data_IF_692337742359
#
_entry.id   IF_692337742359
#
_cell.length_a   1.000
_cell.length_b   1.000
_cell.length_c   1.000
_cell.angle_alpha   90.00
_cell.angle_beta   90.00
_cell.angle_gamma   90.00
#
_symmetry.space_group_name_H-M   'P 1'
#
loop_
_entity.id
_entity.type
_entity.pdbx_description
1 polymer ?
#
# COMPACT_ATOMS: atom_id res chain seq x y z
N UNK A 1 -91.57 24.09 -54.42
CA UNK A 1 -90.77 22.91 -55.35
C UNK A 1 -89.37 23.34 -54.15
N UNK A 2 -89.40 22.20 -53.17
CA UNK A 2 -88.67 22.21 -51.93
C UNK A 2 -87.54 21.16 -51.75
N UNK A 3 -86.31 21.56 -52.35
CA UNK A 3 -84.88 20.26 -52.02
C UNK A 3 -84.62 20.18 -50.66
N UNK A 4 -84.71 19.12 -50.47
CA UNK A 4 -84.39 18.80 -48.95
C UNK A 4 -82.82 18.26 -48.97
N UNK A 5 -82.07 18.78 -48.60
CA UNK A 5 -80.33 18.20 -48.16
C UNK A 5 -80.54 17.27 -47.43
N UNK A 6 -79.74 16.40 -47.42
CA UNK A 6 -78.85 15.14 -45.96
C UNK A 6 -77.64 15.53 -46.06
N UNK A 7 -76.98 16.27 -45.21
CA UNK A 7 -76.05 16.06 -44.54
C UNK A 7 -76.23 14.45 -43.93
N UNK A 8 -74.81 14.22 -44.46
CA UNK A 8 -74.21 13.12 -44.01
C UNK A 8 -73.07 13.27 -43.17
N UNK A 9 -72.75 13.07 -41.98
CA UNK A 9 -71.90 13.14 -40.95
C UNK A 9 -71.18 12.05 -40.55
N UNK A 10 -69.87 11.91 -41.44
CA UNK A 10 -68.70 11.24 -41.15
C UNK A 10 -68.06 11.17 -39.71
N UNK A 11 -67.90 10.11 -38.81
CA UNK A 11 -67.44 10.18 -37.82
C UNK A 11 -66.07 9.59 -37.80
N UNK A 12 -64.68 10.61 -37.80
CA UNK A 12 -63.53 10.34 -37.61
C UNK A 12 -63.37 9.74 -36.46
N UNK A 13 -63.35 8.24 -36.51
CA UNK A 13 -62.45 7.91 -35.61
C UNK A 13 -60.49 7.83 -35.22
N UNK A 14 -60.81 8.44 -34.15
CA UNK A 14 -59.08 8.58 -34.18
C UNK A 14 -58.36 7.64 -33.14
N UNK A 15 -57.74 6.79 -33.52
CA UNK A 15 -57.07 5.57 -32.93
C UNK A 15 -55.90 6.17 -32.23
N UNK A 16 -55.79 6.26 -30.80
CA UNK A 16 -54.74 6.76 -29.94
C UNK A 16 -53.98 5.51 -30.46
N UNK A 17 -52.73 6.06 -30.90
CA UNK A 17 -51.51 4.92 -30.46
C UNK A 17 -50.96 4.68 -29.20
N UNK A 18 -50.84 3.01 -28.88
CA UNK A 18 -49.89 3.62 -27.32
C UNK A 18 -48.93 4.58 -27.38
N UNK A 19 -48.64 4.34 -25.82
CA UNK A 19 -47.41 5.05 -25.59
C UNK A 19 -46.03 3.95 -25.54
N UNK A 20 -44.86 4.67 -26.41
CA UNK A 20 -44.00 3.89 -26.37
C UNK A 20 -43.09 3.10 -24.76
N UNK A 21 -42.93 1.81 -24.85
CA UNK A 21 -42.26 1.32 -23.63
C UNK A 21 -41.35 2.30 -23.19
N UNK A 22 -42.01 2.55 -22.09
CA UNK A 22 -40.45 3.45 -21.09
C UNK A 22 -39.34 1.87 -21.09
N UNK A 23 -37.85 2.49 -22.04
CA UNK A 23 -36.93 2.20 -21.43
C UNK A 23 -36.45 2.15 -20.21
N UNK A 24 -36.85 1.16 -19.27
CA UNK A 24 -36.03 1.45 -17.72
C UNK A 24 -34.42 2.31 -18.41
N UNK A 25 -33.97 3.01 -17.59
CA UNK A 25 -32.58 2.91 -17.91
C UNK A 25 -32.09 2.05 -16.86
N UNK A 26 -31.36 0.77 -17.65
CA UNK A 26 -30.50 0.12 -16.40
C UNK A 26 -29.91 1.24 -15.53
N UNK A 27 -29.84 1.00 -14.23
CA UNK A 27 -29.14 1.67 -13.49
C UNK A 27 -27.73 1.19 -13.67
N UNK A 28 -26.94 2.13 -13.82
CA UNK A 28 -25.54 1.95 -13.68
C UNK A 28 -24.95 1.27 -12.70
N UNK A 29 -24.75 -0.40 -12.92
CA UNK A 29 -24.18 -1.07 -11.91
C UNK A 29 -22.34 -0.95 -12.06
N UNK A 30 -21.84 0.19 -12.13
CA UNK A 30 -20.24 0.57 -12.30
C UNK A 30 -20.23 1.25 -10.81
N UNK A 31 -18.66 0.79 -9.92
CA UNK A 31 -18.49 2.18 -9.28
C UNK A 31 -18.56 3.32 -8.91
N UNK A 32 -18.61 3.53 -7.94
CA UNK A 32 -19.11 4.91 -7.51
C UNK A 32 -17.86 5.96 -8.20
N UNK A 33 -17.77 6.65 -9.05
CA UNK A 33 -16.66 7.08 -9.53
C UNK A 33 -16.38 8.51 -8.35
N UNK A 34 -15.16 8.46 -7.51
CA UNK A 34 -14.35 9.82 -6.91
C UNK A 34 -13.57 10.63 -7.72
N UNK A 35 -14.19 11.74 -8.12
CA UNK A 35 -12.66 13.00 -8.83
C UNK A 35 -11.87 13.68 -7.82
N UNK A 36 -10.74 13.74 -8.08
CA UNK A 36 -9.63 14.21 -6.89
C UNK A 36 -10.23 15.96 -6.83
N UNK A 37 -10.07 16.22 -5.43
CA UNK A 37 -9.72 17.52 -5.19
C UNK A 37 -8.76 18.52 -4.62
N UNK A 38 -7.41 17.69 -5.38
CA UNK A 38 -6.11 19.03 -5.25
C UNK A 38 -5.28 17.77 -6.31
N UNK A 39 -4.09 18.24 -6.32
CA UNK A 39 -3.15 17.73 -6.60
C UNK A 39 -2.23 16.34 -5.89
N UNK A 40 -1.83 15.53 -6.30
CA UNK A 40 -1.02 14.76 -5.78
C UNK A 40 0.07 15.57 -4.97
N UNK A 41 0.44 15.75 -3.39
CA UNK A 41 0.95 16.00 -2.87
C UNK A 41 2.20 14.68 -1.83
N UNK A 42 3.47 15.28 -2.20
CA UNK A 42 4.38 14.57 -1.71
C UNK A 42 5.21 15.20 -0.44
N UNK A 43 4.90 14.43 0.33
CA UNK A 43 5.92 14.43 1.92
C UNK A 43 6.80 13.84 2.45
N UNK A 44 8.16 14.47 2.11
CA UNK A 44 9.40 13.93 2.71
C UNK A 44 9.57 14.35 4.47
N UNK A 45 9.43 13.22 4.97
CA UNK A 45 9.78 12.88 6.26
C UNK A 45 11.01 12.38 6.87
N UNK A 46 11.50 12.73 7.97
CA UNK A 46 13.06 12.23 8.70
C UNK A 46 12.96 11.00 8.19
N UNK A 47 11.98 9.58 8.00
CA UNK A 47 12.19 8.47 7.55
C UNK A 47 11.23 7.72 6.78
N UNK A 48 10.53 8.39 6.36
CA UNK A 48 9.40 7.89 5.35
C UNK A 48 8.84 8.99 3.98
N UNK A 49 8.87 8.41 2.95
CA UNK A 49 8.15 9.32 2.17
C UNK A 49 6.57 9.02 1.74
N UNK A 50 5.82 9.76 1.59
CA UNK A 50 4.47 9.54 1.64
C UNK A 50 3.65 10.55 0.29
N UNK A 51 3.15 9.88 -0.61
CA UNK A 51 2.26 10.37 -1.34
C UNK A 51 0.88 10.61 -1.48
N UNK A 52 0.23 11.81 -1.05
CA UNK A 52 -0.95 11.88 -0.85
C UNK A 52 -2.19 12.78 -1.55
N UNK A 53 -3.25 12.02 -1.98
CA UNK A 53 -4.42 12.70 -2.46
C UNK A 53 -5.66 12.95 -1.99
N UNK A 54 -6.74 14.03 -1.49
CA UNK A 54 -8.28 13.83 -1.24
C UNK A 54 -8.88 13.54 -2.66
N UNK A 55 -10.21 13.33 -2.74
CA UNK A 55 -11.05 12.87 -3.66
C UNK A 55 -12.98 12.66 -2.73
N UNK A 56 -13.59 13.31 -3.95
CA UNK A 56 -15.34 13.44 -3.79
C UNK A 56 -15.51 14.34 -4.04
N UNK A 57 -15.78 15.41 -2.49
CA UNK A 57 -16.58 16.45 -2.22
C UNK A 57 -15.80 17.35 -1.03
N UNK A 58 -16.44 18.54 -0.77
CA UNK A 58 -15.53 19.20 0.36
C UNK A 58 -16.16 18.53 1.46
N UNK A 59 -17.43 18.19 1.46
CA UNK A 59 -18.19 17.83 2.89
C UNK A 59 -18.06 16.26 3.01
N UNK A 60 -17.66 15.51 1.84
CA UNK A 60 -17.74 13.83 1.91
C UNK A 60 -16.01 13.45 1.28
N UNK A 61 -15.05 13.95 2.07
CA UNK A 61 -13.64 13.65 1.68
C UNK A 61 -13.30 12.12 1.49
N UNK A 62 -12.77 11.81 1.09
CA UNK A 62 -11.78 10.05 0.98
C UNK A 62 -10.24 10.91 0.84
N UNK A 63 -9.34 10.53 1.29
CA UNK A 63 -7.71 10.15 1.41
C UNK A 63 -7.68 8.68 0.84
N UNK A 64 -6.71 9.24 0.05
CA UNK A 64 -5.53 7.90 -0.87
C UNK A 64 -4.53 8.33 -0.08
N UNK A 65 -3.63 7.75 0.61
CA UNK A 65 -2.33 7.94 0.46
C UNK A 65 -1.18 6.66 0.67
N UNK A 66 -0.15 7.11 -0.32
CA UNK A 66 0.85 5.74 -0.32
C UNK A 66 1.90 6.55 0.15
N UNK A 67 2.76 4.97 1.23
CA UNK A 67 3.94 5.59 2.10
C UNK A 67 4.91 4.38 1.73
N UNK A 68 6.10 4.74 1.90
CA UNK A 68 7.35 3.75 1.94
C UNK A 68 8.33 4.31 3.09
N UNK A 69 8.64 3.35 3.94
CA UNK A 69 9.84 3.42 4.93
C UNK A 69 10.90 2.87 4.63
N UNK A 70 11.01 2.23 3.50
CA UNK A 70 12.29 2.01 2.47
C UNK A 70 11.79 2.08 1.28
N UNK A 71 13.24 1.84 0.23
CA UNK A 71 12.81 1.55 -1.18
C UNK A 71 11.97 0.25 -1.14
N UNK A 72 11.66 0.18 -2.28
CA UNK A 72 10.59 -1.41 -2.34
C UNK A 72 10.05 -0.86 -3.89
N UNK A 73 9.76 -1.85 -3.99
CA UNK A 73 9.10 -2.40 -5.67
C UNK A 73 7.38 -2.66 -5.30
N UNK A 74 6.99 -2.68 -3.80
CA UNK A 74 5.56 -2.09 -3.59
C UNK A 74 5.76 -0.85 -2.53
N UNK A 75 3.78 -0.87 -2.21
CA UNK A 75 3.74 0.09 -1.33
C UNK A 75 2.69 -0.07 -0.44
N UNK A 76 2.85 0.45 0.76
CA UNK A 76 1.92 0.64 1.90
C UNK A 76 0.90 1.78 1.25
N UNK A 77 -0.51 1.49 0.98
CA UNK A 77 -1.55 2.52 0.99
C UNK A 77 -2.69 2.46 2.06
N UNK A 78 -3.29 3.63 2.46
CA UNK A 78 -4.49 3.68 3.02
C UNK A 78 -5.87 4.15 2.11
N UNK A 79 -6.98 4.08 2.38
CA UNK A 79 -8.50 4.69 1.80
C UNK A 79 -8.90 4.70 3.34
N UNK A 80 -9.14 6.28 3.51
CA UNK A 80 -9.47 6.64 4.85
C UNK A 80 -10.95 7.91 3.98
N UNK A 81 -11.66 7.98 5.31
CA UNK A 81 -12.64 8.67 4.98
C UNK A 81 -14.51 8.20 4.54
N UNK A 82 -14.90 8.70 2.96
CA UNK A 82 -16.11 8.33 3.02
C UNK A 82 -16.07 7.20 1.99
N UNK A 83 -15.52 7.15 1.45
CA UNK A 83 -15.34 5.85 0.37
C UNK A 83 -15.39 4.29 1.11
N UNK A 84 -14.80 4.40 2.73
CA UNK A 84 -15.12 3.30 3.85
C UNK A 84 -15.07 3.70 5.00
N UNK A 85 -16.39 5.09 5.20
CA UNK A 85 -17.28 4.81 6.25
C UNK A 85 -17.50 3.66 6.85
N UNK A 86 -18.07 2.81 5.72
CA UNK A 86 -18.92 1.51 6.31
C UNK A 86 -18.33 0.17 6.64
N UNK A 87 -16.71 0.43 6.63
CA UNK A 87 -15.58 -1.06 7.09
C UNK A 87 -15.49 -0.82 8.03
N UNK A 88 -16.80 -0.85 9.15
CA UNK A 88 -16.58 -0.96 10.59
C UNK A 88 -16.27 -2.55 11.57
N UNK A 89 -16.40 -3.40 10.50
CA UNK A 89 -15.38 -4.89 11.11
C UNK A 89 -14.87 -5.80 10.19
N UNK A 90 -13.86 -6.08 10.87
CA UNK A 90 -13.09 -6.79 10.28
C UNK A 90 -13.51 -7.99 9.13
N UNK A 91 -12.96 -7.48 8.08
CA UNK A 91 -13.80 -8.52 6.49
C UNK A 91 -12.57 -8.57 5.69
N UNK A 92 -12.80 -9.41 4.79
CA UNK A 92 -11.79 -8.68 3.26
C UNK A 92 -12.89 -8.10 2.34
N UNK A 93 -11.87 -7.07 1.74
CA UNK A 93 -12.02 -6.27 0.34
C UNK A 93 -11.23 -6.50 -0.48
N UNK A 94 -11.60 -5.98 -2.03
CA UNK A 94 -10.56 -6.20 -2.68
C UNK A 94 -10.20 -4.96 -3.22
N UNK A 95 -9.38 -4.95 -4.42
CA UNK A 95 -8.80 -3.91 -4.75
C UNK A 95 -8.48 -4.03 -6.13
N UNK A 96 -8.04 -2.78 -6.71
CA UNK A 96 -7.61 -3.42 -8.29
C UNK A 96 -7.29 -1.87 -8.42
N UNK A 97 -5.56 -1.63 -9.19
CA UNK A 97 -5.11 -0.53 -10.24
C UNK A 97 -5.25 -1.17 -10.81
N UNK A 98 -6.06 0.05 -12.30
CA UNK A 98 -5.91 -0.05 -13.48
C UNK A 98 -6.20 1.51 -13.92
N UNK A 99 -6.08 1.22 -15.76
CA UNK A 99 -6.45 -0.67 -16.09
C UNK A 99 -5.73 -0.80 -16.33
N UNK A 100 -6.33 -2.34 -16.44
CA UNK A 100 -5.18 -3.95 -16.56
C UNK A 100 -5.02 -4.49 -15.11
N UNK A 101 -5.23 -3.72 -14.60
CA UNK A 101 -4.90 -4.70 -13.00
C UNK A 101 -5.95 -5.45 -12.22
N UNK A 102 -5.22 -6.61 -12.05
CA UNK A 102 -6.58 -7.68 -11.27
C UNK A 102 -6.68 -7.44 -9.96
N UNK A 103 -8.24 -7.91 -9.94
CA UNK A 103 -8.71 -7.84 -8.53
C UNK A 103 -8.41 -8.41 -7.29
N UNK A 104 -7.56 -8.04 -6.31
CA UNK A 104 -6.69 -8.64 -5.29
C UNK A 104 -7.41 -8.85 -3.59
N UNK A 105 -7.48 -9.50 -3.27
CA UNK A 105 -8.00 -9.52 -1.94
C UNK A 105 -6.92 -8.93 -0.93
N UNK A 106 -7.51 -8.38 0.48
CA UNK A 106 -7.03 -7.94 0.96
C UNK A 106 -7.96 -8.13 2.69
N UNK A 107 -7.42 -8.62 3.81
CA UNK A 107 -8.26 -8.44 5.29
C UNK A 107 -7.79 -7.20 5.81
N UNK A 108 -8.60 -6.89 6.41
CA UNK A 108 -8.58 -5.41 6.93
C UNK A 108 -8.94 -5.22 8.62
N UNK A 109 -8.41 -4.58 8.83
CA UNK A 109 -9.24 -4.15 10.46
C UNK A 109 -9.78 -2.79 10.36
N UNK A 110 -10.59 -2.75 11.04
CA UNK A 110 -11.51 -1.45 11.51
C UNK A 110 -10.15 -0.80 12.36
N UNK A 111 -10.04 0.37 11.56
CA UNK A 111 -9.40 2.03 12.10
C UNK A 111 -9.63 3.12 11.59
N UNK A 112 -9.07 3.80 12.55
CA UNK A 112 -9.80 5.67 12.45
C UNK A 112 -8.25 5.99 11.74
N UNK A 113 -8.03 7.29 11.01
CA UNK A 113 -7.33 8.08 10.55
C UNK A 113 -7.60 9.56 10.73
N UNK A 114 -7.13 10.44 12.03
CA UNK A 114 -7.47 11.74 11.91
C UNK A 114 -9.02 12.31 11.82
N UNK A 115 -9.01 13.52 11.11
CA UNK A 115 -10.49 13.87 11.16
C UNK A 115 -11.29 12.63 9.73
N UNK A 116 -10.37 12.43 9.06
CA UNK A 116 -11.13 11.12 7.71
C UNK A 116 -11.85 10.12 8.71
N UNK A 117 -11.54 9.60 9.73
CA UNK A 117 -12.39 8.31 10.40
C UNK A 117 -12.17 7.44 10.31
N UNK A 118 -12.93 6.29 9.54
CA UNK A 118 -12.83 4.88 9.13
C UNK A 118 -11.72 5.32 8.15
N UNK A 119 -11.04 3.92 8.46
CA UNK A 119 -9.33 3.62 7.51
C UNK A 119 -9.05 2.37 7.23
N UNK A 120 -8.71 1.78 5.86
CA UNK A 120 -8.46 0.50 5.43
C UNK A 120 -6.97 0.73 5.15
N UNK A 121 -5.79 -0.35 4.95
CA UNK A 121 -4.63 -0.73 4.73
C UNK A 121 -4.18 -1.94 4.32
N UNK A 122 -3.17 -1.45 2.90
CA UNK A 122 -2.62 -2.57 2.13
C UNK A 122 -1.48 -2.22 2.17
N UNK A 123 -0.63 -3.56 1.49
CA UNK A 123 0.47 -3.18 1.29
C UNK A 123 0.31 -4.10 -0.57
N UNK A 124 1.13 -3.72 -1.45
CA UNK A 124 0.71 -3.94 -3.07
C UNK A 124 1.87 -3.52 -4.07
N UNK A 125 2.13 -3.97 -5.25
CA UNK A 125 2.66 -3.67 -6.19
C UNK A 125 1.68 -2.54 -6.56
N UNK A 126 1.75 -1.53 -7.39
CA UNK A 126 0.99 -0.92 -8.08
C UNK A 126 0.69 -0.95 -9.47
N UNK A 127 1.88 -1.63 -10.35
CA UNK A 127 2.07 -2.20 -11.76
C UNK A 127 1.53 -4.07 -11.46
N UNK A 128 0.54 -4.86 -11.96
CA UNK A 128 0.25 -5.93 -12.01
C UNK A 128 1.21 -6.47 -12.85
N UNK A 129 2.68 -7.22 -12.51
CA UNK A 129 3.29 -8.11 -13.60
C UNK A 129 2.39 -9.38 -13.58
N UNK A 130 1.75 -9.66 -14.40
CA UNK A 130 0.84 -10.57 -14.96
C UNK A 130 1.41 -11.83 -14.45
N UNK A 131 0.84 -12.84 -13.42
CA UNK A 131 1.28 -14.21 -13.20
C UNK A 131 2.60 -14.36 -13.20
N UNK A 132 3.27 -13.41 -12.22
CA UNK A 132 4.88 -14.71 -12.18
C UNK A 132 4.22 -16.14 -11.99
N UNK A 133 4.79 -16.99 -12.54
CA UNK A 133 4.37 -18.20 -12.94
C UNK A 133 4.05 -18.98 -10.94
N UNK A 134 2.90 -19.41 -10.58
CA UNK A 134 2.67 -19.53 -9.33
C UNK A 134 3.89 -20.13 -8.85
N UNK A 135 4.87 -19.54 -7.78
CA UNK A 135 5.89 -19.53 -6.74
C UNK A 135 5.46 -21.10 -6.38
N UNK A 136 5.41 -22.31 -6.63
CA UNK A 136 4.75 -23.50 -5.92
C UNK A 136 5.56 -23.63 -4.54
N UNK A 137 4.45 -23.62 -3.64
CA UNK A 137 4.69 -24.07 -2.53
C UNK A 137 5.85 -24.51 -1.90
N UNK A 138 6.72 -23.86 -1.82
CA UNK A 138 8.23 -24.01 -1.66
C UNK A 138 8.66 -22.92 -0.88
N UNK A 139 9.11 -22.70 0.39
CA UNK A 139 9.54 -21.36 0.86
C UNK A 139 10.15 -20.48 0.21
N UNK A 140 9.71 -19.72 0.02
CA UNK A 140 10.04 -18.27 -0.36
C UNK A 140 11.89 -17.84 -0.25
N UNK A 141 12.32 -18.64 0.91
CA UNK A 141 13.71 -18.52 1.02
C UNK A 141 14.54 -19.63 0.01
N UNK A 142 14.33 -20.70 -0.45
CA UNK A 142 14.80 -21.42 -1.05
C UNK A 142 15.04 -21.92 -2.32
N UNK A 143 14.95 -19.95 -3.72
CA UNK A 143 14.53 -19.60 -4.98
C UNK A 143 16.67 -19.50 -5.00
N UNK A 144 16.95 -20.46 -5.94
CA UNK A 144 18.23 -20.04 -6.18
C UNK A 144 18.61 -18.56 -6.13
N UNK A 145 19.30 -17.91 -5.58
CA UNK A 145 19.59 -16.10 -5.42
C UNK A 145 19.96 -16.39 -7.50
N UNK A 146 19.60 -15.80 -8.29
CA UNK A 146 20.44 -15.33 -9.16
C UNK A 146 21.45 -14.08 -9.48
N UNK A 147 22.50 -14.62 -9.24
CA UNK A 147 24.06 -13.55 -9.09
C UNK A 147 24.11 -12.99 -10.31
N UNK A 148 23.30 -12.65 -11.26
CA UNK A 148 23.38 -12.44 -12.81
C UNK A 148 22.48 -11.04 -12.74
N UNK A 149 21.45 -10.91 -12.10
CA UNK A 149 20.18 -10.12 -11.62
C UNK A 149 20.82 -9.09 -11.00
N UNK A 150 21.17 -7.72 -11.48
CA UNK A 150 21.57 -6.69 -10.09
C UNK A 150 20.10 -5.92 -9.52
N UNK A 151 19.77 -6.84 -8.49
CA UNK A 151 18.85 -5.90 -7.76
C UNK A 151 18.66 -4.91 -7.11
N UNK A 152 19.98 -4.16 -7.08
CA UNK A 152 20.09 -2.71 -7.12
C UNK A 152 19.13 -1.90 -6.32
N UNK A 153 19.07 -0.70 -5.82
CA UNK A 153 18.12 0.24 -4.96
C UNK A 153 16.64 -0.27 -5.84
N UNK A 154 15.96 -1.04 -5.10
CA UNK A 154 14.20 -1.02 -5.27
C UNK A 154 13.90 -0.12 -5.43
N UNK A 155 12.86 -0.14 -6.33
CA UNK A 155 12.20 1.35 -6.53
C UNK A 155 10.55 0.87 -7.16
N UNK A 156 9.90 1.91 -7.31
CA UNK A 156 8.26 1.63 -7.68
C UNK A 156 8.32 1.55 -9.10
N UNK A 157 7.85 0.48 -10.12
CA UNK A 157 7.57 0.55 -11.41
C UNK A 157 7.20 1.53 -11.58
N UNK A 158 7.38 2.88 -12.16
CA UNK A 158 6.52 4.34 -12.59
C UNK A 158 6.57 4.21 -13.95
N UNK A 159 7.49 3.69 -14.76
CA UNK A 159 7.24 2.94 -16.51
C UNK A 159 6.26 2.38 -16.48
N UNK A 160 5.88 1.07 -15.62
CA UNK A 160 4.69 0.07 -16.00
C UNK A 160 3.96 0.72 -15.41
N UNK A 161 3.56 1.82 -14.26
CA UNK A 161 2.40 2.37 -13.98
C UNK A 161 1.47 3.49 -15.26
N UNK A 162 2.35 3.68 -15.80
CA UNK A 162 1.61 4.60 -16.73
C UNK A 162 0.58 4.41 -17.68
N UNK A 163 -0.20 4.73 -17.87
CA UNK A 163 -1.63 4.64 -18.05
C UNK A 163 -2.71 4.14 -17.05
N UNK A 164 -1.93 4.20 -15.92
CA UNK A 164 -2.96 3.05 -14.51
C UNK A 164 -3.19 4.74 -14.19
N UNK A 165 -4.64 4.56 -14.18
CA UNK A 165 -5.75 6.03 -14.33
C UNK A 165 -6.46 5.73 -12.82
N UNK A 166 -6.59 5.24 -12.47
CA UNK A 166 -7.56 4.96 -10.83
C UNK A 166 -7.30 3.72 -10.07
N UNK A 167 -8.09 3.70 -8.82
CA UNK A 167 -8.20 2.36 -7.99
C UNK A 167 -9.46 2.42 -7.29
N UNK A 168 -9.95 0.99 -7.72
CA UNK A 168 -11.22 0.54 -7.41
C UNK A 168 -11.07 -0.15 -6.06
N UNK A 169 -11.89 -0.03 -4.88
CA UNK A 169 -11.95 -0.76 -3.77
C UNK A 169 -13.67 -1.36 -3.53
N UNK A 170 -14.01 -1.98 -2.95
CA UNK A 170 -14.87 -2.62 -2.77
C UNK A 170 -15.14 -3.71 -1.38
N UNK A 171 -15.91 -4.09 -1.26
CA UNK A 171 -16.47 -5.60 -0.51
C UNK A 171 -17.52 -6.33 -1.42
N UNK A 172 -18.25 -5.49 -2.33
CA UNK A 172 -19.34 -6.52 -3.71
C UNK A 172 -19.70 -5.01 -4.08
N UNK A 173 -19.96 -5.30 -5.42
CA UNK A 173 -20.37 -4.93 -6.49
C UNK A 173 -21.16 -3.62 -6.43
N UNK A 174 -22.20 -3.66 -5.44
CA UNK A 174 -22.69 -2.31 -5.04
C UNK A 174 -22.13 -1.46 -3.97
N UNK A 175 -21.22 -1.43 -3.41
CA UNK A 175 -19.89 -0.72 -3.00
C UNK A 175 -18.70 -0.47 -3.27
N UNK A 176 -18.85 -0.58 -4.66
CA UNK A 176 -17.35 -0.61 -5.26
C UNK A 176 -17.34 1.17 -5.64
N UNK A 177 -15.98 1.12 -5.40
CA UNK A 177 -15.92 3.02 -5.63
C UNK A 177 -14.69 3.36 -6.03
N UNK A 178 -14.34 3.81 -7.17
CA UNK A 178 -12.97 4.19 -8.30
C UNK A 178 -13.06 5.57 -7.92
N UNK A 179 -11.07 5.70 -7.29
CA UNK A 179 -10.51 6.64 -7.09
C UNK A 179 -10.26 7.18 -8.40
N UNK A 180 -10.39 8.00 -8.78
CA UNK A 180 -9.94 8.85 -10.20
C UNK A 180 -8.17 9.17 -9.58
N UNK A 181 -7.45 8.64 -9.92
CA UNK A 181 -5.86 9.08 -9.68
C UNK A 181 -5.19 9.75 -10.55
N UNK A 182 -5.65 9.92 -12.07
CA UNK A 182 -5.06 10.17 -13.18
C UNK A 182 -3.98 9.47 -13.15
N UNK A 183 -3.18 9.22 -14.72
CA UNK A 183 -1.74 8.74 -14.56
C UNK A 183 -0.86 8.92 -13.35
N UNK A 184 -0.10 7.70 -13.41
CA UNK A 184 0.11 7.63 -11.85
C UNK A 184 1.98 7.16 -12.24
N UNK A 185 2.40 7.26 -14.09
CA UNK A 185 4.10 7.50 -13.79
C UNK A 185 4.87 8.61 -12.97
N UNK A 186 4.58 9.62 -13.10
CA UNK A 186 5.19 11.08 -12.55
C UNK A 186 4.87 11.21 -10.93
N UNK A 187 3.91 10.51 -10.19
CA UNK A 187 3.88 10.32 -9.20
C UNK A 187 4.80 8.94 -8.06
N UNK A 188 4.93 8.21 -9.32
CA UNK A 188 6.05 6.97 -8.67
C UNK A 188 7.34 7.72 -8.72
N UNK A 189 7.50 8.07 -9.83
CA UNK A 189 8.83 8.71 -10.28
C UNK A 189 9.07 9.34 -9.10
N UNK A 190 8.26 10.45 -8.75
CA UNK A 190 8.53 11.60 -7.43
C UNK A 190 8.99 10.77 -5.92
N UNK A 191 8.18 9.47 -5.72
CA UNK A 191 7.98 8.97 -4.93
C UNK A 191 9.45 7.97 -4.82
N UNK A 192 9.87 7.73 -6.14
CA UNK A 192 10.96 6.77 -6.21
C UNK A 192 12.30 8.23 -6.02
N UNK A 193 12.32 9.21 -6.70
CA UNK A 193 13.27 10.29 -6.32
C UNK A 193 13.06 10.77 -4.29
N UNK A 194 12.62 10.91 -3.66
CA UNK A 194 12.16 10.75 -2.24
C UNK A 194 12.67 9.38 -1.86
N UNK A 195 12.98 8.36 -2.06
CA UNK A 195 12.95 7.76 -1.21
C UNK A 195 14.60 7.53 -1.69
N UNK A 196 15.60 7.56 -3.02
CA UNK A 196 16.51 7.71 -2.62
C UNK A 196 17.13 8.99 -2.02
N UNK A 197 16.54 10.19 -2.16
CA UNK A 197 17.06 11.23 -1.29
C UNK A 197 16.97 10.62 -0.20
N UNK A 198 16.29 9.79 0.83
CA UNK A 198 15.84 9.23 1.72
C UNK A 198 17.15 8.09 2.11
N UNK A 199 17.60 7.73 1.04
CA UNK A 199 18.78 6.86 1.84
C UNK A 199 20.07 7.90 1.58
N UNK A 200 20.13 8.37 0.82
CA UNK A 200 21.27 9.65 0.75
C UNK A 200 21.07 10.43 2.37
N UNK A 201 19.85 10.94 2.76
CA UNK A 201 19.89 11.31 3.85
C UNK A 201 20.63 10.63 5.28
N UNK A 202 20.32 9.06 5.12
CA UNK A 202 20.77 8.16 6.02
C UNK A 202 22.06 7.77 5.69
N UNK A 203 22.95 8.64 4.96
CA UNK A 203 24.47 8.13 4.87
C UNK A 203 25.01 7.59 4.00
N UNK A 204 24.03 7.03 3.15
CA UNK A 204 24.55 5.97 1.69
C UNK A 204 24.36 6.53 0.36
N UNK A 205 25.39 6.04 -0.14
CA UNK A 205 26.13 6.55 -1.29
C UNK A 205 24.84 5.84 -2.40
N UNK A 206 23.57 6.30 -3.17
CA UNK A 206 22.73 6.04 -3.75
C UNK A 206 23.56 5.37 -5.23
N UNK A 207 24.30 5.97 -5.70
CA UNK A 207 25.14 5.20 -7.03
C UNK A 207 25.76 3.61 -6.29
N UNK A 208 26.10 3.62 -5.47
CA UNK A 208 26.72 2.22 -4.73
C UNK A 208 25.91 1.59 -4.42
N UNK A 209 24.68 2.10 -3.77
CA UNK A 209 23.24 0.99 -3.69
C UNK A 209 22.67 0.56 -4.95
N UNK A 210 22.44 1.16 -5.99
CA UNK A 210 21.73 0.42 -7.16
C UNK A 210 23.32 -0.78 -7.71
N UNK A 211 24.00 -0.62 -7.42
CA UNK A 211 25.25 -1.66 -8.10
C UNK A 211 24.83 -2.95 -7.03
N UNK A 212 24.66 -2.78 -5.66
CA UNK A 212 24.45 -3.71 -4.89
C UNK A 212 23.36 -5.01 -5.63
N UNK A 213 24.22 -6.04 -5.73
CA UNK A 213 23.83 -7.67 -6.47
C UNK A 213 23.39 -8.55 -5.62
N UNK A 214 23.32 -8.73 -4.15
CA UNK A 214 22.81 -9.04 -2.57
C UNK A 214 23.11 -8.32 -1.58
N UNK A 215 22.22 -8.18 -1.22
CA UNK A 215 21.47 -7.23 0.02
C UNK A 215 22.17 -8.45 1.57
N UNK A 216 22.33 -7.58 2.37
CA UNK A 216 22.67 -7.80 3.73
C UNK A 216 22.37 -9.14 3.81
N UNK A 217 22.85 -10.11 4.57
CA UNK A 217 21.76 -11.30 5.12
C UNK A 217 22.21 -11.32 6.61
N UNK A 218 20.96 -11.81 7.24
CA UNK A 218 21.24 -11.72 8.43
C UNK A 218 21.12 -13.25 9.02
N UNK A 219 22.36 -13.26 9.81
CA UNK A 219 22.77 -14.74 9.89
C UNK A 219 22.63 -15.07 11.02
N UNK A 220 22.15 -14.64 12.28
CA UNK A 220 21.50 -15.31 13.35
C UNK A 220 20.04 -14.58 14.02
N UNK A 221 19.12 -15.02 13.17
CA UNK A 221 17.97 -14.01 13.46
C UNK A 221 17.32 -14.87 14.84
N UNK A 222 17.53 -15.87 15.12
CA UNK A 222 17.11 -16.63 16.46
C UNK A 222 17.49 -16.50 17.83
N UNK A 223 18.85 -16.30 17.88
CA UNK A 223 19.39 -15.64 18.75
C UNK A 223 19.26 -14.91 19.25
N UNK A 224 19.03 -13.25 17.78
CA UNK A 224 18.63 -12.29 18.70
C UNK A 224 17.01 -12.18 18.96
N UNK A 225 16.20 -12.96 17.88
CA UNK A 225 14.67 -13.12 18.50
C UNK A 225 14.61 -14.05 19.77
N UNK A 226 15.37 -14.80 20.21
CA UNK A 226 15.91 -15.20 21.90
C UNK A 226 15.95 -13.77 22.49
N UNK A 227 17.05 -13.15 22.74
CA UNK A 227 17.01 -11.75 23.34
C UNK A 227 16.09 -10.92 23.16
N UNK A 228 15.21 -10.71 21.84
CA UNK A 228 13.73 -10.08 21.85
C UNK A 228 13.04 -9.97 23.20
N UNK A 229 12.91 -11.66 22.79
CA UNK A 229 11.71 -12.51 23.45
C UNK A 229 11.87 -12.60 25.34
N UNK A 230 12.90 -12.55 25.78
CA UNK A 230 13.87 -12.63 26.97
C UNK A 230 13.45 -11.08 27.77
N UNK A 231 13.71 -10.17 27.45
CA UNK A 231 13.39 -9.04 27.36
C UNK A 231 12.20 -7.99 27.07
N UNK A 232 10.58 -9.04 27.09
CA UNK A 232 9.67 -8.75 26.98
C UNK A 232 9.65 -7.94 28.37
N UNK A 233 8.79 -6.86 28.66
CA UNK A 233 8.70 -6.08 29.82
C UNK A 233 7.38 -6.89 30.87
N UNK A 234 8.20 -7.50 31.46
CA UNK A 234 6.81 -8.16 32.71
C UNK A 234 5.96 -7.82 33.47
N UNK A 235 5.67 -6.62 32.56
CA UNK A 235 4.44 -5.70 33.53
C UNK A 235 3.12 -5.79 31.95
N UNK A 236 3.90 -5.51 30.34
CA UNK A 236 2.99 -5.97 29.81
C UNK A 236 2.96 -7.20 29.26
N UNK A 237 3.62 -8.17 29.62
CA UNK A 237 3.25 -9.58 29.70
C UNK A 237 2.14 -9.91 29.77
N UNK A 238 2.21 -9.31 31.09
CA UNK A 238 1.16 -10.02 32.66
C UNK A 238 -0.10 -9.18 31.92
N UNK A 239 -0.23 -8.24 31.23
CA UNK A 239 -1.54 -7.05 30.75
C UNK A 239 -1.69 -7.59 29.64
N UNK A 240 -0.74 -8.79 28.53
CA UNK A 240 -1.25 -8.58 26.96
C UNK A 240 -1.02 -7.44 26.27
N UNK A 241 -0.34 -6.57 27.10
CA UNK A 241 0.37 -4.92 26.20
C UNK A 241 0.65 -5.15 25.33
N UNK A 242 1.03 -5.23 23.73
CA UNK A 242 1.78 -5.39 22.61
C UNK A 242 2.70 -4.14 22.36
N UNK A 243 3.14 -3.97 21.15
CA UNK A 243 4.35 -3.24 20.69
C UNK A 243 4.85 -3.57 19.27
N UNK A 244 5.34 -2.54 18.58
CA UNK A 244 5.42 -2.64 16.87
C UNK A 244 6.65 -1.92 16.81
N UNK A 245 7.99 -2.01 16.24
CA UNK A 245 9.21 -1.51 16.32
C UNK A 245 9.49 -1.46 14.74
N UNK A 246 9.24 -0.22 13.86
CA UNK A 246 9.91 -0.50 13.06
C UNK A 246 11.75 -0.46 13.05
N UNK A 247 12.16 -0.58 12.64
CA UNK A 247 14.22 -0.20 12.85
C UNK A 247 14.76 -0.30 11.29
N UNK A 248 15.54 0.57 11.33
CA UNK A 248 16.32 0.39 10.12
C UNK A 248 17.83 0.03 10.95
N UNK A 249 18.66 -0.86 10.30
CA UNK A 249 20.23 -0.92 11.00
C UNK A 249 21.17 -0.45 9.71
N UNK A 250 21.85 0.03 9.96
CA UNK A 250 23.20 0.24 9.04
C UNK A 250 24.15 -0.74 9.41
N UNK A 251 24.62 -1.38 8.30
CA UNK A 251 25.17 -2.31 8.06
C UNK A 251 26.86 -2.17 7.57
N UNK A 252 27.64 -1.97 8.38
CA UNK A 252 29.14 -1.81 7.43
C UNK A 252 29.58 -3.24 6.74
N UNK A 253 30.42 -2.84 5.77
CA UNK A 253 31.45 -3.49 4.82
C UNK A 253 32.09 -4.78 5.30
N UNK A 254 31.71 -4.95 6.65
CA UNK A 254 32.40 -6.12 7.71
C UNK A 254 31.27 -7.14 8.36
N UNK A 255 29.67 -6.56 7.95
CA UNK A 255 28.67 -7.09 8.32
C UNK A 255 28.26 -7.04 9.74
N UNK A 256 28.84 -6.01 10.31
CA UNK A 256 29.04 -5.58 11.42
C UNK A 256 27.56 -4.58 11.50
N UNK A 257 26.81 -4.09 12.72
CA UNK A 257 25.39 -3.62 12.85
C UNK A 257 25.94 -1.76 13.45
N UNK A 258 26.39 -1.01 12.66
CA UNK A 258 27.22 0.32 12.53
C UNK A 258 26.12 0.97 13.64
N UNK A 259 25.03 1.47 12.98
CA UNK A 259 24.09 2.15 13.61
C UNK A 259 22.46 1.18 13.57
N UNK A 260 21.62 1.63 14.71
CA UNK A 260 20.06 1.57 14.58
C UNK A 260 19.32 2.34 14.50
N UNK A 261 18.60 2.78 13.77
CA UNK A 261 17.86 3.90 13.91
C UNK A 261 16.14 3.22 14.29
N UNK A 262 15.36 4.04 15.17
CA UNK A 262 13.85 3.65 15.37
C UNK A 262 13.04 4.67 14.37
N UNK A 263 12.74 3.87 13.01
CA UNK A 263 11.87 4.52 12.39
C UNK A 263 10.39 4.56 12.65
N UNK A 264 9.77 4.05 13.48
CA UNK A 264 8.75 4.22 13.61
C UNK A 264 8.31 2.95 14.54
N UNK A 265 7.49 3.17 15.84
CA UNK A 265 6.64 2.63 17.04
C UNK A 265 5.54 2.85 17.41
N UNK A 266 4.67 1.82 17.93
CA UNK A 266 3.48 1.53 18.25
C UNK A 266 3.33 0.87 19.99
N UNK A 267 3.25 1.59 20.99
CA UNK A 267 3.50 0.91 21.83
C UNK A 267 2.10 0.96 22.64
N UNK A 268 1.90 -0.16 23.06
CA UNK A 268 0.75 -0.02 24.82
C UNK A 268 1.03 0.78 25.66
N UNK A 269 0.00 1.51 25.92
CA UNK A 269 0.40 2.46 27.42
C UNK A 269 1.43 2.10 28.86
N UNK A 270 1.30 0.61 29.23
CA UNK A 270 2.29 0.13 29.91
C UNK A 270 3.51 -0.88 29.26
N UNK A 271 4.04 -0.33 28.38
CA UNK A 271 4.91 -1.01 27.67
C UNK A 271 6.31 -0.40 27.87
N UNK A 272 6.48 -0.67 29.15
CA UNK A 272 8.06 0.15 29.59
C UNK A 272 9.23 -1.04 29.09
N UNK A 273 10.14 -0.56 28.44
CA UNK A 273 11.34 -1.52 27.94
C UNK A 273 12.51 -1.17 29.11
N UNK A 274 12.92 -1.92 29.33
CA UNK A 274 14.24 -1.79 30.14
C UNK A 274 15.56 -1.83 28.88
N UNK A 275 15.40 -2.57 28.06
CA UNK A 275 16.30 -2.57 26.67
C UNK A 275 15.48 -2.65 24.96
N UNK A 276 15.91 -1.41 24.39
CA UNK A 276 15.29 -1.16 23.39
C UNK A 276 15.68 -2.74 22.46
N UNK A 277 14.61 -2.73 21.14
CA UNK A 277 15.68 -3.78 20.31
C UNK A 277 16.46 -3.16 19.23
N UNK A 278 17.05 -2.36 19.50
CA UNK A 278 18.44 -1.19 18.71
C UNK A 278 19.24 -1.70 19.63
N UNK A 279 19.16 -1.92 20.54
CA UNK A 279 20.00 -2.02 21.56
C UNK A 279 21.09 -3.47 21.59
N UNK A 280 19.47 -4.51 21.28
CA UNK A 280 19.99 -5.96 20.80
C UNK A 280 20.24 -5.86 19.88
N UNK A 281 19.90 -5.24 18.54
CA UNK A 281 20.33 -5.70 17.30
C UNK A 281 21.66 -5.25 17.57
N UNK A 282 22.27 -4.13 17.41
CA UNK A 282 23.90 -3.77 17.80
C UNK A 282 24.82 -4.62 18.41
N UNK A 283 24.14 -5.37 19.20
CA UNK A 283 25.07 -5.55 20.23
C UNK A 283 24.72 -7.18 20.01
N UNK A 284 24.27 -8.03 19.67
CA UNK A 284 24.21 -9.68 18.86
C UNK A 284 23.81 -9.64 17.50
N UNK A 285 23.29 -8.76 16.83
CA UNK A 285 23.26 -9.45 15.53
C UNK A 285 23.99 -9.15 14.81
N UNK A 286 24.17 -9.75 13.77
CA UNK A 286 25.63 -10.48 12.67
C UNK A 286 25.20 -10.59 11.60
N UNK A 287 25.92 -10.30 10.59
CA UNK A 287 25.40 -9.99 9.13
C UNK A 287 26.42 -10.66 7.83
N UNK A 288 26.10 -10.95 7.01
CA UNK A 288 26.74 -10.83 5.77
C UNK A 288 26.61 -9.78 5.18
N UNK A 289 28.04 -8.86 4.86
CA UNK A 289 27.79 -7.58 4.11
C UNK A 289 26.83 -7.85 2.91
N UNK A 290 26.84 -6.53 2.32
CA UNK A 290 25.98 -6.34 1.10
C UNK A 290 27.05 -6.46 -0.07
N UNK A 291 27.13 -6.96 -1.05
CA UNK A 291 27.83 -6.95 -2.21
C UNK A 291 27.64 -6.67 -3.89
N UNK A 292 28.47 -6.14 -4.63
CA UNK A 292 28.48 -5.90 -5.45
C UNK A 292 28.72 -6.94 -7.06
N UNK A 293 28.72 -7.07 -7.84
CA UNK A 293 29.01 -7.69 -9.20
C UNK A 293 29.69 -8.03 -9.02
N UNK A 294 31.28 -7.09 -8.64
CA UNK A 294 32.71 -7.52 -8.60
C UNK A 294 32.61 -8.44 -7.13
N UNK A 295 32.08 -8.48 -6.01
CA UNK A 295 31.86 -9.24 -4.72
C UNK A 295 32.71 -8.28 -4.23
N UNK A 296 32.78 -7.37 -4.03
CA UNK A 296 33.31 -6.22 -3.44
C UNK A 296 32.16 -5.69 -2.21
N UNK A 297 32.74 -5.85 -0.99
CA UNK A 297 31.42 -5.44 0.23
C UNK A 297 31.30 -3.65 0.11
N UNK A 298 29.76 -3.82 0.56
CA UNK A 298 29.30 -2.70 0.10
C UNK A 298 28.34 -1.93 1.76
N UNK A 299 28.87 -1.16 2.07
CA UNK A 299 27.85 -0.78 3.39
C UNK A 299 26.18 -0.05 2.62
N UNK A 300 25.49 -0.78 3.82
CA UNK A 300 24.00 -0.83 3.19
C UNK A 300 23.70 -0.74 4.16
N UNK A 301 21.73 -0.32 4.41
CA UNK A 301 20.94 -0.62 5.16
C UNK A 301 19.89 -2.17 5.36
N UNK A 302 19.20 -2.50 6.14
CA UNK A 302 18.89 -3.77 7.12
C UNK A 302 17.36 -3.17 6.93
N UNK A 303 15.93 -3.10 6.94
CA UNK A 303 14.81 -2.51 7.75
C UNK A 303 13.98 -3.74 8.28
N UNK A 304 13.82 -3.98 9.27
CA UNK A 304 12.71 -4.84 10.40
C UNK A 304 12.28 -4.47 11.10
N UNK A 305 10.95 -5.03 11.10
CA UNK A 305 9.82 -5.01 12.26
C UNK A 305 10.15 -5.87 13.57
N UNK A 306 9.88 -5.62 14.43
CA UNK A 306 9.80 -5.81 15.65
C UNK A 306 8.35 -6.25 16.43
N UNK A 307 7.59 -7.13 16.50
CA UNK A 307 5.92 -7.18 16.84
C UNK A 307 6.65 -7.85 18.19
N UNK A 308 5.91 -7.28 19.44
CA UNK A 308 5.88 -8.09 20.58
C UNK A 308 4.02 -7.90 20.87
N UNK A 309 3.66 -9.50 20.38
CA UNK A 309 2.13 -10.16 20.69
C UNK A 309 1.96 -11.38 21.16
N UNK A 310 1.12 -11.42 22.25
CA UNK A 310 0.53 -12.61 22.95
C UNK A 310 0.05 -13.99 21.92
N UNK A 311 0.56 -14.73 22.03
CA UNK A 311 0.44 -15.90 21.69
C UNK A 311 -1.29 -15.70 21.74
N UNK A 312 -2.19 -15.87 20.67
CA UNK A 312 -3.66 -15.99 20.40
C UNK A 312 -3.81 -17.48 20.95
#
# INVERSE_FOLDING_TARGET
MTIRAVLAGAALLTLAAPPPPAFATQADNGPTVLEPLAPWQLDLDENNCRLARTFGTEDRKTLLMFEQWDPSASVSWLVAGDAVKTYRSRRSASFAFGPGGDAEQFDYLPSTFGDFGTVVRSNSSIVSHGEAEEAQDGDEWDQPYDESDPRGLPHLDADGAEGITYLDIGRSKADDVRLNLGDMKKPLEAMNLCMANLVEHWGFDVARQREVVRQPDFLNPNAVVSQIIRNYPSKALRKGAQADFHLRLSIGADGSVENCALINQTLAEDFDMRRHPCTIFSENAQFTPATDAAGTAVPAYYVTRILYRMPG
#
